data_IF_699607427814
#
_entry.id   IF_699607427814
#
_cell.length_a   1.000
_cell.length_b   1.000
_cell.length_c   1.000
_cell.angle_alpha   90.00
_cell.angle_beta   90.00
_cell.angle_gamma   90.00
#
_symmetry.space_group_name_H-M   'P 1'
#
loop_
_entity.id
_entity.type
_entity.pdbx_description
1 polymer ?
#
# COMPACT_ATOMS: atom_id res chain seq x y z
N UNK A 1 -17.44 -4.34 5.07
CA UNK A 1 -17.26 -3.55 6.31
C UNK A 1 -15.84 -4.49 7.06
N UNK A 2 -14.93 -3.89 7.29
CA UNK A 2 -13.27 -4.01 7.53
C UNK A 2 -12.41 -3.63 6.83
N UNK A 3 -12.25 -2.56 7.00
CA UNK A 3 -10.99 -1.72 6.46
C UNK A 3 -9.80 -2.00 6.69
N UNK A 4 -9.03 -1.89 6.06
CA UNK A 4 -7.65 -1.86 6.76
C UNK A 4 -6.99 -1.11 6.92
N UNK A 5 -7.96 0.65 7.02
CA UNK A 5 -7.29 1.75 6.95
C UNK A 5 -7.47 1.88 8.83
N UNK A 6 -8.74 0.75 9.13
CA UNK A 6 -8.54 1.01 10.61
C UNK A 6 -7.48 0.58 11.24
N UNK A 7 -6.71 -0.39 10.87
CA UNK A 7 -5.11 -1.39 11.44
C UNK A 7 -4.47 -0.42 11.95
N UNK A 8 -4.09 0.85 10.78
CA UNK A 8 -3.34 1.56 10.97
C UNK A 8 -3.40 2.40 12.02
N UNK A 9 -4.32 3.15 12.17
CA UNK A 9 -4.91 4.05 13.46
C UNK A 9 -4.92 3.33 14.73
N UNK A 10 -5.41 1.97 14.63
CA UNK A 10 -5.80 1.07 15.79
C UNK A 10 -4.02 1.07 16.46
N UNK A 11 -3.15 0.33 15.19
CA UNK A 11 -1.91 -0.01 15.86
C UNK A 11 -1.06 1.12 16.37
N UNK A 12 -1.56 2.53 15.84
CA UNK A 12 -0.57 3.94 16.37
C UNK A 12 -1.89 4.25 17.83
N UNK A 13 -2.38 3.49 17.94
CA UNK A 13 -3.18 3.74 18.93
C UNK A 13 -2.85 2.61 20.19
N UNK A 14 -2.86 1.87 19.83
CA UNK A 14 -2.38 0.34 20.85
C UNK A 14 -0.90 0.48 21.00
N UNK A 15 -0.05 1.23 20.28
CA UNK A 15 1.19 1.09 20.82
C UNK A 15 1.71 2.19 20.54
N UNK A 16 0.78 3.50 21.30
CA UNK A 16 0.94 4.65 21.30
C UNK A 16 2.32 5.71 20.76
N UNK A 17 1.90 5.87 19.67
CA UNK A 17 3.01 6.06 18.76
C UNK A 17 2.05 6.73 17.60
N UNK A 18 3.38 7.81 17.61
CA UNK A 18 2.41 8.61 16.10
C UNK A 18 2.87 8.09 15.03
N UNK A 19 1.61 8.61 14.12
CA UNK A 19 1.51 8.28 12.15
C UNK A 19 2.73 8.63 11.95
N UNK A 20 3.35 9.49 11.86
CA UNK A 20 4.77 10.38 11.51
C UNK A 20 5.79 9.25 11.91
N UNK A 21 6.21 8.60 13.25
CA UNK A 21 6.97 7.23 13.60
C UNK A 21 6.57 6.09 13.21
N UNK A 22 5.54 5.55 12.88
CA UNK A 22 5.06 4.24 12.29
C UNK A 22 5.72 4.50 11.11
N UNK A 23 5.63 5.57 10.24
CA UNK A 23 5.52 5.85 8.82
C UNK A 23 7.36 6.13 8.44
N UNK A 24 8.08 6.38 9.65
CA UNK A 24 9.63 6.43 9.45
C UNK A 24 10.30 5.03 9.80
N UNK A 25 9.54 4.38 10.65
CA UNK A 25 9.94 3.09 11.60
C UNK A 25 10.22 2.06 10.50
N UNK A 26 9.45 1.56 9.74
CA UNK A 26 8.56 0.71 8.82
C UNK A 26 10.41 0.88 7.28
N UNK A 27 10.49 1.89 6.86
CA UNK A 27 11.48 1.95 6.31
C UNK A 27 12.91 2.06 6.88
N UNK A 28 13.10 2.26 7.86
CA UNK A 28 14.25 2.20 8.53
C UNK A 28 14.23 0.86 8.93
N UNK A 29 13.70 0.04 9.20
CA UNK A 29 13.34 -1.10 9.62
C UNK A 29 14.05 -2.14 8.80
N UNK A 30 13.25 -1.75 7.64
CA UNK A 30 13.05 -2.66 5.81
C UNK A 30 14.74 -2.45 5.61
N UNK A 31 15.25 -1.10 5.84
CA UNK A 31 16.64 -0.99 5.61
C UNK A 31 17.99 -2.01 6.71
N UNK A 32 17.60 -1.83 7.76
CA UNK A 32 18.37 -2.48 9.04
C UNK A 32 18.08 -4.17 8.33
N UNK A 33 16.88 -4.27 8.43
CA UNK A 33 16.60 -6.02 7.34
C UNK A 33 17.56 -6.22 6.59
N UNK A 34 17.59 -5.41 5.65
CA UNK A 34 18.54 -5.41 4.25
C UNK A 34 19.65 -5.40 4.60
N UNK A 35 20.35 -5.30 5.74
CA UNK A 35 21.58 -5.11 6.44
C UNK A 35 21.82 -6.63 6.83
N UNK A 36 20.98 -6.84 7.91
CA UNK A 36 20.84 -8.18 8.30
C UNK A 36 20.83 -9.23 7.19
N UNK A 37 19.77 -9.47 6.31
CA UNK A 37 20.50 -10.47 5.21
C UNK A 37 21.79 -10.59 4.49
N UNK A 38 22.49 -9.52 4.27
CA UNK A 38 23.65 -9.14 4.09
C UNK A 38 24.74 -9.73 4.96
N UNK A 39 24.40 -9.48 6.14
CA UNK A 39 25.43 -10.12 7.48
C UNK A 39 25.17 -11.54 7.45
N UNK A 40 24.18 -12.08 7.30
CA UNK A 40 23.76 -13.91 7.44
C UNK A 40 24.09 -14.83 5.98
N UNK A 41 24.61 -13.49 5.09
CA UNK A 41 25.11 -14.26 4.09
C UNK A 41 26.27 -14.47 4.22
N UNK A 42 27.43 -13.81 5.19
CA UNK A 42 29.11 -13.87 5.26
C UNK A 42 29.24 -15.11 6.55
N UNK A 43 28.10 -15.09 7.10
CA UNK A 43 28.41 -16.07 8.01
C UNK A 43 27.28 -17.52 8.22
N UNK A 44 28.74 -18.50 7.55
CA UNK A 44 27.70 -19.86 7.53
C UNK A 44 26.93 -20.52 8.22
N UNK A 45 26.60 -20.30 9.23
CA UNK A 45 26.76 -21.09 10.66
C UNK A 45 25.11 -20.16 10.59
N UNK A 46 24.76 -18.82 10.01
CA UNK A 46 23.68 -18.01 9.85
C UNK A 46 22.67 -18.91 8.26
N UNK A 47 23.05 -19.60 7.63
CA UNK A 47 22.36 -20.02 6.45
C UNK A 47 20.98 -20.16 6.29
N UNK A 48 20.11 -20.48 7.34
CA UNK A 48 18.74 -20.22 7.97
C UNK A 48 18.14 -19.42 8.23
N UNK A 49 18.82 -18.61 9.07
CA UNK A 49 18.40 -17.13 8.57
C UNK A 49 18.60 -16.14 7.62
N UNK A 50 19.51 -16.14 6.67
CA UNK A 50 19.84 -15.70 5.60
C UNK A 50 18.45 -16.29 4.51
N UNK A 51 17.99 -17.11 4.36
CA UNK A 51 16.79 -17.76 3.95
C UNK A 51 15.45 -17.80 4.22
N UNK A 52 15.44 -17.41 5.39
CA UNK A 52 13.76 -16.93 6.23
C UNK A 52 13.26 -15.06 6.59
N UNK A 53 15.29 -14.44 6.42
CA UNK A 53 14.86 -13.26 5.84
C UNK A 53 14.27 -12.33 5.13
N UNK A 54 14.25 -13.00 3.53
CA UNK A 54 13.96 -12.37 3.00
C UNK A 54 12.39 -12.07 2.54
N UNK A 55 11.65 -13.63 3.21
CA UNK A 55 10.25 -13.33 3.19
C UNK A 55 10.22 -12.49 4.02
N UNK A 56 10.79 -12.31 5.23
CA UNK A 56 10.54 -11.36 6.42
C UNK A 56 10.43 -10.04 5.83
N UNK A 57 11.71 -9.00 5.37
CA UNK A 57 11.92 -8.10 4.54
C UNK A 57 10.41 -7.40 3.31
N UNK A 58 9.76 -8.78 2.71
CA UNK A 58 9.25 -8.50 1.92
C UNK A 58 7.78 -8.28 2.82
N UNK A 59 7.83 -8.38 3.46
CA UNK A 59 6.07 -8.15 4.43
C UNK A 59 6.60 -6.77 5.09
N UNK A 60 7.77 -6.40 5.65
CA UNK A 60 8.19 -5.29 6.11
C UNK A 60 7.85 -4.41 4.86
N UNK A 61 8.76 -4.66 3.67
CA UNK A 61 8.47 -3.63 2.49
C UNK A 61 7.16 -3.07 2.40
N UNK A 62 6.04 -4.09 2.16
CA UNK A 62 4.64 -4.34 2.26
C UNK A 62 3.85 -3.29 3.16
N UNK A 63 4.27 -3.47 4.30
CA UNK A 63 3.50 -2.31 5.66
C UNK A 63 4.36 -0.93 5.44
N UNK A 64 5.23 -0.98 4.35
CA UNK A 64 5.96 0.48 4.39
C UNK A 64 5.55 1.07 3.24
N UNK A 65 4.82 1.14 2.69
CA UNK A 65 4.20 1.15 1.07
C UNK A 65 3.06 2.06 1.63
N UNK A 66 3.47 3.44 2.03
CA UNK A 66 1.98 4.52 2.31
C UNK A 66 1.08 4.43 1.39
N UNK A 67 1.40 4.68 0.09
CA UNK A 67 0.29 4.58 -0.94
C UNK A 67 -0.16 3.36 -1.12
N UNK A 68 -0.20 2.46 -0.92
CA UNK A 68 -0.91 1.03 -0.86
C UNK A 68 -2.33 1.40 0.20
N UNK A 69 -2.42 2.13 1.28
CA UNK A 69 -3.42 2.23 2.02
C UNK A 69 -4.44 3.26 1.63
N UNK A 70 -4.43 4.13 0.86
CA UNK A 70 -5.37 4.83 0.26
C UNK A 70 -5.92 3.96 -1.36
N UNK A 71 -5.13 3.33 -1.68
CA UNK A 71 -5.70 2.44 -3.17
C UNK A 71 -6.44 0.97 -2.72
N UNK A 72 -6.08 0.66 -1.40
CA UNK A 72 -6.88 -0.56 -1.10
C UNK A 72 -8.08 -0.22 -0.22
N UNK A 73 -8.89 1.43 -0.12
CA UNK A 73 -10.08 1.92 0.69
C UNK A 73 -10.96 1.76 -1.29
N UNK A 74 -10.41 1.05 -2.17
CA UNK A 74 -11.09 1.28 -3.35
C UNK A 74 -11.50 -0.04 -3.24
N UNK A 75 -13.02 -0.16 -4.11
CA UNK A 75 -14.12 -1.21 -3.84
C UNK A 75 -13.06 -2.24 -5.15
N UNK A 76 -13.25 -3.51 -4.95
CA UNK A 76 -12.43 -4.75 -5.26
C UNK A 76 -11.01 -4.82 -5.46
N UNK A 77 -10.31 -3.67 -4.74
CA UNK A 77 -8.98 -3.84 -4.83
C UNK A 77 -8.10 -3.99 -3.67
N UNK A 78 -7.92 -5.63 -3.34
CA UNK A 78 -7.34 -6.20 -1.95
C UNK A 78 -5.83 -5.53 -2.06
N UNK A 79 -4.92 -6.33 -1.62
CA UNK A 79 -3.51 -5.62 -1.40
C UNK A 79 -2.86 -6.68 -2.80
N UNK A 80 -3.20 -7.56 -2.93
CA UNK A 80 -2.31 -8.18 -4.18
C UNK A 80 -2.60 -6.95 -5.72
N UNK A 81 -3.99 -6.61 -5.81
CA UNK A 81 -4.31 -6.01 -6.85
C UNK A 81 -3.46 -4.25 -6.52
N UNK A 82 -3.66 -3.81 -5.37
CA UNK A 82 -2.98 -2.72 -4.95
C UNK A 82 -1.86 -2.70 -5.37
N UNK A 83 -0.80 -3.63 -5.24
CA UNK A 83 0.63 -3.70 -5.49
C UNK A 83 1.05 -4.09 -7.39
N UNK A 84 -0.06 -4.51 -7.84
CA UNK A 84 -0.42 -4.70 -9.39
C UNK A 84 -0.50 -2.83 -9.70
N UNK A 85 -1.73 -2.27 -9.13
CA UNK A 85 -1.75 -0.69 -9.74
C UNK A 85 -0.19 -0.30 -9.63
N UNK A 86 -0.28 -0.46 -8.56
CA UNK A 86 1.50 0.71 -8.09
C UNK A 86 2.23 0.01 -9.12
N UNK A 87 3.01 -0.67 -9.24
CA UNK A 87 3.65 -1.68 -9.89
C UNK A 87 3.65 -1.16 -11.87
N UNK A 88 2.06 -1.23 -11.85
CA UNK A 88 1.79 -0.39 -13.30
C UNK A 88 2.24 0.95 -12.99
N UNK A 89 2.44 1.80 -12.87
CA UNK A 89 2.74 3.01 -12.16
C UNK A 89 1.59 3.87 -11.60
N UNK A 90 0.43 3.09 -10.76
CA UNK A 90 -0.95 4.47 -10.04
C UNK A 90 -0.21 3.87 -8.80
N UNK A 91 0.23 5.11 -8.76
CA UNK A 91 0.26 5.25 -6.86
C UNK A 91 -0.24 6.19 -6.45
N UNK A 92 -1.18 6.85 -7.29
CA UNK A 92 -2.48 7.40 -6.19
C UNK A 92 -3.98 7.43 -6.58
N UNK A 93 -5.04 7.38 -5.93
CA UNK A 93 -6.38 7.49 -6.48
C UNK A 93 -6.63 8.35 -7.49
N UNK A 94 -6.06 9.62 -7.36
CA UNK A 94 -6.66 10.83 -8.29
C UNK A 94 -5.79 9.98 -9.80
N UNK A 95 -4.85 9.34 -9.91
CA UNK A 95 -4.35 8.60 -11.46
C UNK A 95 -5.46 7.99 -11.06
N UNK A 96 -5.88 6.94 -10.91
CA UNK A 96 -7.05 5.92 -11.17
C UNK A 96 -8.04 6.49 -11.72
N UNK A 97 -8.50 7.34 -10.56
CA UNK A 97 -9.63 7.84 -11.69
C UNK A 97 -9.47 8.67 -12.43
N UNK A 98 -8.60 8.75 -13.24
CA UNK A 98 -8.39 9.39 -14.42
C UNK A 98 -8.41 8.72 -15.69
N UNK A 99 -7.72 7.19 -15.19
CA UNK A 99 -7.44 6.44 -16.18
C UNK A 99 -8.84 5.95 -16.76
N UNK A 100 -8.71 5.11 -17.83
CA UNK A 100 -9.48 4.58 -18.45
C UNK A 100 -9.92 3.10 -18.31
N UNK A 101 -10.62 2.51 -18.02
CA UNK A 101 -11.07 0.92 -17.07
C UNK A 101 -10.29 0.01 -18.50
N UNK A 102 -10.50 0.17 -19.75
CA UNK A 102 -9.47 -0.03 -20.77
C UNK A 102 -8.03 -0.55 -20.45
N UNK A 103 -7.39 0.41 -20.47
CA UNK A 103 -6.27 0.33 -19.83
C UNK A 103 -5.31 0.06 -18.87
N UNK A 104 -6.56 -0.19 -18.05
CA UNK A 104 -6.33 -0.62 -16.35
C UNK A 104 -6.43 -2.11 -17.17
N UNK A 105 -7.60 -2.79 -17.66
CA UNK A 105 -7.55 -4.39 -18.22
C UNK A 105 -6.05 -4.38 -18.68
N UNK A 106 -5.61 -3.94 -19.58
CA UNK A 106 -4.46 -4.28 -20.31
C UNK A 106 -3.02 -3.82 -20.15
N UNK A 107 -3.02 -3.28 -18.63
CA UNK A 107 -1.82 -2.99 -18.08
C UNK A 107 -1.53 -4.41 -16.79
N UNK A 108 -2.98 -4.87 -16.32
CA UNK A 108 -3.39 -5.37 -14.92
C UNK A 108 -3.29 -7.17 -14.87
N UNK A 109 -2.60 -7.88 -15.05
CA UNK A 109 -3.12 -9.17 -14.74
C UNK A 109 -4.14 -9.50 -14.35
N UNK A 110 -5.39 -10.77 -15.06
CA UNK A 110 -6.33 -11.03 -14.76
C UNK A 110 -7.58 -9.89 -14.09
N UNK A 111 -7.73 -9.06 -14.89
CA UNK A 111 -8.88 -7.84 -14.39
C UNK A 111 -9.84 -8.06 -16.04
N UNK A 112 -10.50 -8.17 -14.93
CA UNK A 112 -12.31 -8.37 -16.41
C UNK A 112 -12.88 -7.02 -16.47
N UNK A 113 -13.47 -6.35 -17.09
CA UNK A 113 -14.08 -5.39 -17.59
C UNK A 113 -14.76 -4.79 -16.73
N UNK A 114 -15.73 -5.27 -15.95
CA UNK A 114 -16.53 -5.08 -15.03
C UNK A 114 -15.45 -4.97 -13.89
N UNK A 115 -15.18 -5.47 -13.51
CA UNK A 115 -13.80 -5.08 -11.92
C UNK A 115 -13.23 -3.81 -12.68
N UNK A 116 -12.47 -3.15 -13.52
CA UNK A 116 -12.07 -2.20 -13.83
C UNK A 116 -12.88 -1.39 -14.25
N UNK A 117 -14.14 -0.94 -14.55
CA UNK A 117 -14.90 -0.04 -14.44
C UNK A 117 -15.30 0.32 -12.76
N UNK A 118 -15.32 -0.98 -11.95
CA UNK A 118 -15.70 -0.81 -10.53
C UNK A 118 -14.47 -0.12 -10.02
N UNK A 119 -13.03 -0.33 -10.09
CA UNK A 119 -12.01 0.31 -9.11
C UNK A 119 -12.01 2.16 -9.73
N UNK A 120 -11.70 2.28 -11.18
CA UNK A 120 -11.99 3.51 -11.50
C UNK A 120 -13.49 4.10 -11.34
N UNK A 121 -14.66 3.91 -11.09
CA UNK A 121 -15.66 4.26 -10.33
C UNK A 121 -15.59 4.53 -9.00
N UNK A 122 -15.26 3.83 -8.22
CA UNK A 122 -14.85 3.84 -6.62
C UNK A 122 -13.39 5.07 -6.93
N UNK A 123 -12.66 4.88 -7.61
CA UNK A 123 -11.25 5.56 -7.49
C UNK A 123 -11.92 6.86 -7.18
N UNK A 124 -13.14 7.50 -8.64
CA UNK A 124 -13.46 8.73 -8.79
C UNK A 124 -14.65 9.18 -7.51
N UNK A 125 -15.11 8.31 -6.66
CA UNK A 125 -15.63 8.98 -6.12
C UNK A 125 -15.20 8.95 -4.65
N UNK A 126 -14.04 8.27 -3.87
CA UNK A 126 -13.19 8.52 -3.22
C UNK A 126 -12.48 9.68 -3.03
N UNK A 127 -12.39 10.34 -4.76
CA UNK A 127 -10.99 11.48 -4.54
C UNK A 127 -12.36 12.50 -4.58
N UNK A 128 -13.64 12.73 -5.23
CA UNK A 128 -14.61 13.58 -4.84
C UNK A 128 -14.89 13.77 -3.71
N UNK A 129 -15.21 12.96 -2.75
CA UNK A 129 -15.21 12.96 -1.43
C UNK A 129 -13.80 13.74 -0.71
N UNK A 130 -12.69 13.64 -1.17
CA UNK A 130 -11.30 14.20 -0.53
C UNK A 130 -11.71 15.29 -1.08
N UNK A 131 -11.90 15.88 -2.30
CA UNK A 131 -12.08 17.23 -2.82
C UNK A 131 -12.94 17.56 -1.70
N UNK A 132 -14.13 17.53 -1.76
CA UNK A 132 -15.05 18.24 -0.67
C UNK A 132 -15.13 18.38 0.59
N UNK A 133 -14.04 17.41 1.11
CA UNK A 133 -13.57 17.41 2.44
C UNK A 133 -12.52 18.77 2.43
N UNK A 134 -12.06 18.75 1.64
CA UNK A 134 -10.99 19.89 1.35
C UNK A 134 -11.33 21.55 1.49
N UNK A 135 -12.56 21.09 0.50
CA UNK A 135 -13.65 22.39 0.72
C UNK A 135 -14.04 23.21 1.77
N UNK A 136 -14.63 21.95 2.52
CA UNK A 136 -15.10 22.17 3.83
C UNK A 136 -14.08 22.77 5.12
N UNK A 137 -13.11 22.20 4.56
CA UNK A 137 -11.30 22.68 5.85
C UNK A 137 -11.44 24.12 5.02
N UNK A 138 -11.47 24.83 4.26
CA UNK A 138 -11.02 26.11 3.89
C UNK A 138 -11.98 27.02 4.01
N UNK A 139 -13.78 26.61 3.96
CA UNK A 139 -14.71 27.47 4.22
C UNK A 139 -14.62 27.43 6.29
N UNK A 140 -14.04 27.05 7.21
CA UNK A 140 -13.87 27.14 8.49
C UNK A 140 -12.66 27.69 8.77
#
# INVERSE_FOLDING_TARGET
>A
SGGEGEAVWKVAEDFRCSRGFIQSLLPSSAARYSCLIRFSGEIQHLWTLHMLFPTLLQKIEYASIPELVPIMELSGVGQGRARQLIQAGYISVKEIARTEPLELVNKLIQLNNKQAKQIVTSAKLVFKKKLRLLERRQMN
#
